data_IF_704835352811
#
_entry.id   IF_704835352811
#
_cell.length_a   1.000
_cell.length_b   1.000
_cell.length_c   1.000
_cell.angle_alpha   90.00
_cell.angle_beta   90.00
_cell.angle_gamma   90.00
#
_symmetry.space_group_name_H-M   'P 1'
#
loop_
_entity.id
_entity.type
_entity.pdbx_description
1 polymer ?
#
# COMPACT_ATOMS: atom_id res chain seq x y z
N UNK A 1 11.69 21.96 -59.43
CA UNK A 1 10.40 21.63 -58.79
C UNK A 1 10.81 20.89 -57.55
N UNK A 2 9.79 21.98 -56.50
CA UNK A 2 10.16 20.82 -54.78
C UNK A 2 11.20 20.52 -54.13
N UNK A 3 11.54 21.84 -53.50
CA UNK A 3 12.74 21.77 -52.73
C UNK A 3 12.37 21.64 -51.09
N UNK A 4 12.91 20.77 -50.18
CA UNK A 4 12.56 20.06 -48.85
C UNK A 4 13.21 21.24 -48.31
N UNK A 5 11.75 22.01 -47.18
CA UNK A 5 12.39 22.71 -46.47
C UNK A 5 12.40 22.31 -44.99
N UNK A 6 13.04 22.31 -44.21
CA UNK A 6 13.50 21.75 -42.70
C UNK A 6 12.61 21.85 -41.97
N UNK A 7 12.53 20.91 -41.20
CA UNK A 7 11.53 21.23 -39.39
C UNK A 7 11.85 21.32 -38.62
N UNK A 8 11.07 22.79 -38.33
CA UNK A 8 11.46 23.82 -37.41
C UNK A 8 11.56 22.75 -35.94
N UNK A 9 12.07 23.38 -35.11
CA UNK A 9 12.38 23.03 -33.43
C UNK A 9 11.02 24.28 -32.77
N UNK A 10 10.23 23.09 -32.24
CA UNK A 10 8.87 23.53 -31.43
C UNK A 10 9.52 23.55 -30.30
N UNK A 11 10.16 23.70 -29.76
CA UNK A 11 10.30 24.02 -27.95
C UNK A 11 9.17 24.45 -27.03
N UNK A 12 8.49 23.76 -26.21
CA UNK A 12 7.46 24.37 -25.80
C UNK A 12 7.55 25.23 -25.01
N UNK A 13 7.24 26.93 -25.20
CA UNK A 13 7.37 27.80 -24.69
C UNK A 13 6.60 27.57 -22.99
N UNK A 14 6.79 27.51 -22.30
CA UNK A 14 6.39 27.93 -20.84
C UNK A 14 6.34 29.39 -20.93
N UNK A 15 4.92 29.55 -20.92
CA UNK A 15 4.70 31.62 -20.47
C UNK A 15 5.56 31.76 -19.13
N UNK A 16 5.53 32.45 -18.81
CA UNK A 16 7.04 32.80 -17.05
C UNK A 16 5.60 32.98 -16.09
N UNK A 17 4.59 33.07 -16.52
CA UNK A 17 3.56 33.85 -15.58
C UNK A 17 3.23 31.89 -15.07
N UNK A 18 2.79 30.69 -15.65
CA UNK A 18 2.44 29.77 -15.45
C UNK A 18 3.48 29.23 -14.03
N UNK A 19 4.88 29.59 -14.12
CA UNK A 19 5.75 28.98 -13.43
C UNK A 19 5.71 30.23 -12.01
N UNK A 20 5.22 31.46 -12.15
CA UNK A 20 5.28 31.98 -10.77
C UNK A 20 3.61 31.59 -10.05
N UNK A 21 2.67 31.27 -10.54
CA UNK A 21 1.53 30.83 -9.67
C UNK A 21 1.86 29.62 -8.40
N UNK A 22 2.33 28.32 -9.52
CA UNK A 22 2.83 27.10 -8.94
C UNK A 22 3.62 27.45 -8.11
N UNK A 23 5.02 28.07 -8.45
CA UNK A 23 5.70 28.65 -7.28
C UNK A 23 5.53 29.31 -5.91
N UNK A 24 4.49 29.79 -5.76
CA UNK A 24 3.86 30.81 -4.79
C UNK A 24 3.44 29.80 -3.55
N UNK A 25 2.30 28.53 -3.82
CA UNK A 25 2.61 27.59 -2.72
C UNK A 25 3.39 26.61 -2.09
N UNK A 26 4.62 26.24 -3.13
CA UNK A 26 6.04 25.63 -3.45
C UNK A 26 7.10 26.38 -2.74
N UNK A 27 7.27 27.70 -2.17
CA UNK A 27 7.93 28.29 -2.07
C UNK A 27 8.59 28.44 -0.10
N UNK A 28 7.15 27.86 0.55
CA UNK A 28 7.59 27.71 1.50
C UNK A 28 7.75 26.30 2.35
N UNK A 29 8.46 25.74 1.83
CA UNK A 29 9.24 24.14 1.86
C UNK A 29 10.80 24.45 1.45
N UNK A 30 11.46 24.11 2.10
CA UNK A 30 12.79 24.17 1.72
C UNK A 30 13.04 22.85 0.70
N UNK A 31 13.59 22.87 -0.76
CA UNK A 31 13.62 22.28 -2.24
C UNK A 31 14.14 20.81 -1.32
N UNK A 32 14.56 20.61 -0.68
CA UNK A 32 14.74 19.05 0.14
C UNK A 32 13.74 18.55 0.67
N UNK A 33 12.82 19.02 0.64
CA UNK A 33 11.70 18.61 1.54
C UNK A 33 10.35 18.36 0.46
N UNK A 34 10.41 18.79 -0.81
CA UNK A 34 9.59 18.35 -2.22
C UNK A 34 9.01 17.36 -1.76
N UNK A 35 7.96 16.94 -2.18
CA UNK A 35 7.10 15.63 -2.88
C UNK A 35 8.31 14.97 -4.33
N UNK A 36 8.53 15.75 -4.75
CA UNK A 36 9.75 15.08 -6.05
C UNK A 36 11.09 15.00 -5.65
N UNK A 37 11.37 15.25 -4.14
CA UNK A 37 12.70 14.43 -3.94
C UNK A 37 12.46 13.34 -2.79
N UNK A 38 13.53 12.10 -2.89
CA UNK A 38 13.86 11.71 -2.10
C UNK A 38 13.66 11.44 -0.50
N UNK A 39 13.59 12.18 -0.37
CA UNK A 39 13.52 12.87 1.05
C UNK A 39 12.16 13.16 1.40
N UNK A 40 11.42 14.08 0.57
CA UNK A 40 10.15 14.80 0.98
C UNK A 40 9.21 13.47 0.54
N UNK A 41 9.38 12.63 -0.65
CA UNK A 41 8.74 11.64 -0.83
C UNK A 41 8.53 10.43 0.58
N UNK A 42 9.70 10.50 0.63
CA UNK A 42 9.78 9.55 2.19
C UNK A 42 8.69 9.79 3.14
N UNK A 43 9.19 11.25 3.64
CA UNK A 43 8.62 11.48 5.38
C UNK A 43 7.19 11.56 4.44
N UNK A 44 6.31 12.12 3.23
CA UNK A 44 4.92 11.87 3.36
C UNK A 44 4.24 10.33 3.64
N UNK A 45 5.26 9.53 2.51
CA UNK A 45 5.00 7.89 2.51
C UNK A 45 5.11 7.78 4.13
N UNK A 46 6.19 7.85 5.11
CA UNK A 46 6.38 7.62 6.43
C UNK A 46 4.95 7.58 7.50
N UNK A 47 4.98 9.28 6.67
CA UNK A 47 3.14 9.63 7.37
C UNK A 47 1.94 9.30 6.99
N UNK A 48 1.67 8.76 5.90
CA UNK A 48 0.73 7.88 5.16
C UNK A 48 0.66 6.73 6.06
N UNK A 49 1.99 5.74 6.01
CA UNK A 49 1.84 4.25 6.78
C UNK A 49 1.69 4.56 8.28
N UNK A 50 2.26 5.60 8.74
CA UNK A 50 1.98 5.35 10.37
C UNK A 50 0.81 6.13 10.84
N UNK A 51 0.00 7.25 10.05
CA UNK A 51 -1.19 7.43 10.84
C UNK A 51 -2.47 6.19 11.15
N UNK A 52 -2.69 5.21 10.12
CA UNK A 52 -3.17 4.02 10.12
C UNK A 52 -2.65 3.15 11.39
N UNK A 53 -1.25 3.32 11.55
CA UNK A 53 -0.64 1.85 12.18
C UNK A 53 -0.63 2.31 13.86
N UNK A 54 -0.69 4.03 14.03
CA UNK A 54 -0.52 4.62 15.37
C UNK A 54 -2.33 4.22 15.98
N UNK A 55 -3.18 4.62 14.83
CA UNK A 55 -4.70 4.11 15.27
C UNK A 55 -4.93 2.68 15.31
N UNK A 56 -4.39 1.83 14.79
CA UNK A 56 -4.77 0.58 14.91
C UNK A 56 -4.08 -0.14 16.35
N UNK A 57 -3.15 0.53 16.72
CA UNK A 57 -2.20 0.20 18.20
C UNK A 57 -2.98 1.23 19.34
N UNK A 58 -3.49 2.42 18.99
CA UNK A 58 -4.14 3.46 20.15
C UNK A 58 -5.58 2.68 20.37
N UNK A 59 -6.40 2.30 19.70
CA UNK A 59 -7.41 1.47 19.19
C UNK A 59 -8.20 0.91 20.09
N UNK A 60 -7.10 0.24 21.06
CA UNK A 60 -7.52 -1.05 21.88
C UNK A 60 -7.88 -0.50 23.50
N UNK A 61 -7.45 1.16 23.65
CA UNK A 61 -7.54 1.62 24.32
C UNK A 61 -8.93 2.23 25.22
N UNK A 62 -9.93 2.49 24.30
CA UNK A 62 -11.24 2.89 24.17
C UNK A 62 -12.22 2.20 23.50
N UNK A 63 -11.91 1.30 22.79
CA UNK A 63 -13.29 0.00 22.07
C UNK A 63 -13.54 -0.80 23.27
N UNK A 64 -14.77 -1.17 23.41
CA UNK A 64 -15.39 -1.41 23.83
C UNK A 64 -15.46 -3.20 23.78
N UNK A 65 -14.93 -4.19 24.73
CA UNK A 65 -14.66 -5.68 24.71
C UNK A 65 -15.79 -6.21 24.12
N UNK A 66 -15.47 -6.45 22.95
CA UNK A 66 -16.56 -7.42 21.57
C UNK A 66 -16.27 -8.88 22.21
N UNK A 67 -16.92 -9.58 22.67
CA UNK A 67 -17.18 -10.93 23.21
C UNK A 67 -16.22 -11.48 22.40
N UNK A 68 -15.11 -12.15 23.43
CA UNK A 68 -13.84 -12.88 23.10
C UNK A 68 -13.90 -14.29 22.39
N UNK A 69 -15.15 -14.61 22.41
CA UNK A 69 -15.34 -15.80 21.40
C UNK A 69 -15.53 -15.50 19.95
N UNK A 70 -15.41 -14.30 19.53
CA UNK A 70 -15.28 -13.94 18.28
C UNK A 70 -14.10 -13.55 17.68
N UNK A 71 -12.85 -13.58 18.39
CA UNK A 71 -11.72 -13.29 18.06
C UNK A 71 -11.52 -14.04 17.16
N UNK A 72 -11.60 -15.52 16.14
CA UNK A 72 -11.00 -16.14 15.66
C UNK A 72 -11.98 -15.65 13.96
N UNK A 73 -13.29 -15.50 14.48
CA UNK A 73 -13.71 -14.75 13.40
C UNK A 73 -13.43 -13.20 12.61
N UNK A 74 -12.73 -12.46 13.37
CA UNK A 74 -11.99 -11.44 13.20
C UNK A 74 -10.62 -11.59 12.31
N UNK A 75 -10.18 -13.07 12.75
CA UNK A 75 -8.87 -13.84 11.57
C UNK A 75 -9.66 -13.73 10.22
N UNK A 76 -10.28 -14.56 9.86
CA UNK A 76 -10.73 -14.29 8.84
C UNK A 76 -11.03 -13.27 8.05
N UNK A 77 -11.29 -11.82 8.37
CA UNK A 77 -10.83 -10.47 7.55
C UNK A 77 -9.11 -10.47 6.77
N UNK A 78 -8.07 -10.83 8.11
CA UNK A 78 -6.67 -11.42 7.74
C UNK A 78 -6.60 -12.28 6.25
N UNK A 79 -7.22 -13.10 6.51
CA UNK A 79 -7.37 -14.25 5.43
C UNK A 79 -7.71 -13.97 4.23
N UNK A 80 -9.19 -13.35 4.33
CA UNK A 80 -9.05 -12.48 2.96
C UNK A 80 -8.37 -11.87 2.36
N UNK A 81 -7.83 -10.73 3.33
CA UNK A 81 -7.01 -10.00 2.72
C UNK A 81 -5.41 -10.58 2.17
N UNK A 82 -5.23 -11.47 2.86
CA UNK A 82 -4.12 -12.39 2.10
C UNK A 82 -4.55 -12.66 0.73
N UNK A 83 -5.27 -13.44 0.28
CA UNK A 83 -6.18 -13.41 -1.01
C UNK A 83 -5.87 -12.75 -1.67
N UNK A 84 -6.39 -11.08 -1.05
CA UNK A 84 -6.57 -10.37 -1.91
C UNK A 84 -5.19 -9.61 -2.19
N UNK A 85 -3.87 -9.77 -1.28
CA UNK A 85 -2.70 -9.06 -1.10
C UNK A 85 -2.04 -9.92 -2.67
N UNK A 86 -2.58 -11.25 -3.42
CA UNK A 86 -1.65 -12.12 -4.57
C UNK A 86 -2.20 -10.68 -5.88
N UNK A 87 -3.74 -10.53 -6.01
CA UNK A 87 -4.12 -9.43 -6.92
C UNK A 87 -3.60 -7.72 -6.19
N UNK A 88 -3.46 -7.74 -5.48
CA UNK A 88 -2.74 -6.47 -5.04
C UNK A 88 -1.42 -6.04 -5.47
N UNK A 89 -0.45 -7.37 -5.37
CA UNK A 89 0.76 -7.33 -5.61
C UNK A 89 1.05 -7.57 -7.32
N UNK A 90 0.21 -7.95 -8.22
CA UNK A 90 0.13 -8.76 -9.40
C UNK A 90 0.45 -7.50 -10.41
N UNK A 91 -0.79 -6.94 -10.74
CA UNK A 91 -0.56 -5.48 -11.63
C UNK A 91 -0.15 -3.93 -11.24
N UNK A 92 -0.82 -3.63 -9.55
CA UNK A 92 -0.30 -2.89 -9.25
C UNK A 92 1.72 -2.39 -8.80
N UNK A 93 2.06 -3.80 -8.45
CA UNK A 93 3.37 -3.45 -8.31
C UNK A 93 3.88 -3.24 -9.43
N UNK A 94 3.28 -3.41 -11.20
CA UNK A 94 4.39 -3.38 -12.54
C UNK A 94 3.62 -1.84 -12.31
N UNK A 95 3.26 -1.33 -11.61
CA UNK A 95 2.87 0.22 -11.83
C UNK A 95 4.63 1.14 -12.16
N UNK A 96 5.48 0.55 -10.79
CA UNK A 96 6.44 1.37 -10.92
C UNK A 96 7.73 1.58 -11.73
N UNK A 97 7.54 0.63 -12.70
CA UNK A 97 8.43 -0.52 -13.86
C UNK A 97 7.23 0.27 -15.09
N UNK A 98 6.34 0.33 -15.28
CA UNK A 98 5.70 1.22 -16.74
C UNK A 98 4.98 2.63 -16.42
N UNK A 99 4.53 2.77 -15.61
CA UNK A 99 4.13 3.89 -15.13
C UNK A 99 5.52 4.58 -14.12
N UNK A 100 5.83 4.24 -13.48
CA UNK A 100 7.24 5.21 -13.14
C UNK A 100 8.36 5.56 -14.21
N UNK A 101 8.11 5.28 -15.33
CA UNK A 101 8.93 5.71 -16.72
C UNK A 101 8.77 6.87 -16.66
N UNK A 102 9.80 7.55 -16.31
CA UNK A 102 10.14 9.27 -16.86
C UNK A 102 10.33 9.78 -17.82
N UNK A 103 10.99 8.79 -18.93
CA UNK A 103 11.06 9.30 -20.15
C UNK A 103 9.47 9.41 -20.82
N UNK A 104 8.85 8.52 -20.17
CA UNK A 104 7.01 8.54 -20.88
C UNK A 104 6.40 10.14 -20.71
N UNK A 105 5.44 10.18 -22.33
CA UNK A 105 4.67 11.78 -21.97
C UNK A 105 3.35 11.46 -20.40
N UNK A 106 3.34 12.87 -19.81
CA UNK A 106 2.25 12.59 -19.08
C UNK A 106 0.96 11.84 -19.06
N UNK A 107 0.73 12.44 -20.43
CA UNK A 107 -0.72 11.96 -20.87
C UNK A 107 -0.81 10.31 -21.00
N UNK A 108 0.21 9.80 -21.58
CA UNK A 108 0.32 8.68 -21.17
C UNK A 108 0.47 7.29 -19.90
N UNK A 109 0.88 8.39 -18.77
CA UNK A 109 1.14 7.43 -17.78
C UNK A 109 -0.16 7.74 -17.21
N UNK A 110 -0.76 8.72 -17.48
CA UNK A 110 -2.16 8.73 -16.81
C UNK A 110 -3.49 7.73 -17.70
N UNK A 111 -3.00 7.39 -18.75
CA UNK A 111 -3.87 6.54 -19.20
C UNK A 111 -3.53 5.27 -18.58
N UNK A 112 -2.34 4.80 -18.70
CA UNK A 112 -2.20 3.71 -17.78
C UNK A 112 -2.47 3.72 -15.95
N UNK A 113 -2.23 4.38 -15.37
CA UNK A 113 -2.79 4.68 -14.01
C UNK A 113 -4.20 4.57 -14.18
N UNK A 114 -5.16 4.93 -15.14
CA UNK A 114 -6.97 5.15 -15.13
C UNK A 114 -7.00 3.82 -15.52
N UNK A 115 -6.60 3.02 -16.59
CA UNK A 115 -6.60 1.71 -16.69
C UNK A 115 -6.18 0.31 -16.10
N UNK A 116 -4.97 1.03 -15.08
CA UNK A 116 -5.02 -0.05 -13.81
C UNK A 116 -5.80 0.05 -12.68
N UNK A 117 -6.10 1.35 -12.32
CA UNK A 117 -7.55 1.99 -11.56
C UNK A 117 -8.53 0.43 -11.85
N UNK A 118 -9.08 1.06 -13.10
CA UNK A 118 -10.62 0.24 -13.35
C UNK A 118 -10.25 -0.97 -13.43
N UNK A 119 -9.27 -1.57 -13.80
CA UNK A 119 -9.07 -3.23 -13.95
C UNK A 119 -9.16 -3.70 -12.81
N UNK A 120 -8.18 -3.23 -11.95
CA UNK A 120 -7.58 -3.71 -10.84
C UNK A 120 -9.26 -3.45 -9.85
N UNK A 121 -10.33 -2.38 -9.64
CA UNK A 121 -11.26 -2.17 -9.53
C UNK A 121 -12.50 -3.37 -9.61
N UNK A 122 -12.24 -3.55 -11.41
CA UNK A 122 -13.11 -4.80 -11.91
C UNK A 122 -12.88 -6.29 -11.00
N UNK A 123 -11.62 -6.27 -10.98
CA UNK A 123 -11.45 -7.68 -10.28
C UNK A 123 -11.78 -7.89 -9.06
N UNK A 124 -11.06 -6.50 -8.08
CA UNK A 124 -11.38 -6.77 -6.71
C UNK A 124 -13.09 -7.23 -6.35
N UNK A 125 -14.23 -5.90 -7.35
CA UNK A 125 -15.32 -6.23 -7.48
C UNK A 125 -15.64 -7.80 -7.82
N UNK A 126 -15.09 -8.79 -8.63
CA UNK A 126 -15.55 -9.68 -8.97
C UNK A 126 -15.07 -10.87 -7.82
N UNK A 127 -13.60 -10.73 -7.01
CA UNK A 127 -13.49 -11.25 -6.18
C UNK A 127 -14.24 -11.23 -5.09
N UNK A 128 -14.71 -9.77 -4.38
CA UNK A 128 -15.52 -9.63 -3.26
C UNK A 128 -17.42 -10.44 -3.75
N UNK A 129 -17.91 -10.79 -4.71
CA UNK A 129 -18.75 -11.16 -5.68
C UNK A 129 -18.26 -12.90 -5.10
N UNK A 130 -17.57 -13.20 -5.34
CA UNK A 130 -16.74 -14.90 -5.24
C UNK A 130 -16.59 -15.04 -3.72
N UNK A 131 -16.13 -13.88 -3.07
CA UNK A 131 -16.00 -14.37 -1.52
C UNK A 131 -17.68 -14.60 -0.55
N UNK A 132 -18.44 -13.69 -0.96
CA UNK A 132 -19.58 -13.59 -0.58
C UNK A 132 -20.30 -14.71 -1.16
N UNK A 133 -20.26 -14.93 -2.02
CA UNK A 133 -20.98 -16.67 -2.90
C UNK A 133 -20.65 -17.67 -2.16
N UNK A 134 -19.09 -17.75 -1.36
CA UNK A 134 -18.06 -18.70 -0.77
C UNK A 134 -18.15 -18.43 0.78
N UNK A 135 -18.96 -17.99 0.63
CA UNK A 135 -18.75 -17.06 2.88
C UNK A 135 -18.94 -18.45 3.32
N UNK A 136 -20.22 -19.20 3.30
CA UNK A 136 -20.02 -20.09 4.04
C UNK A 136 -19.01 -21.21 4.32
N UNK A 137 -17.99 -21.72 2.76
CA UNK A 137 -17.06 -22.17 2.22
C UNK A 137 -16.01 -21.92 3.41
N UNK A 138 -15.53 -20.73 3.29
CA UNK A 138 -14.54 -19.65 3.49
C UNK A 138 -14.81 -19.67 5.26
N UNK A 139 -15.58 -19.52 5.95
CA UNK A 139 -16.33 -19.40 7.28
C UNK A 139 -15.95 -21.60 7.66
N UNK A 140 -16.11 -21.60 6.70
CA UNK A 140 -16.19 -23.91 7.09
C UNK A 140 -14.34 -23.72 7.09
N UNK A 141 -13.38 -23.63 6.66
CA UNK A 141 -12.44 -23.41 6.59
C UNK A 141 -11.66 -22.71 7.66
N UNK A 142 -11.78 -21.55 8.01
CA UNK A 142 -11.43 -20.74 8.83
C UNK A 142 -12.21 -20.55 10.24
N UNK A 143 -13.39 -20.91 10.36
CA UNK A 143 -13.72 -20.70 11.62
C UNK A 143 -14.37 -21.84 11.97
N UNK A 144 -13.95 -22.21 13.77
CA UNK A 144 -14.79 -23.08 14.41
C UNK A 144 -16.08 -23.56 14.22
N UNK A 145 -16.95 -24.65 14.03
CA UNK A 145 -17.84 -24.88 14.34
C UNK A 145 -18.97 -24.38 15.01
N UNK A 146 -18.54 -23.89 16.64
CA UNK A 146 -19.55 -23.11 17.47
C UNK A 146 -20.14 -21.83 17.20
N UNK A 147 -19.08 -21.26 17.00
CA UNK A 147 -19.16 -19.50 16.11
C UNK A 147 -19.22 -19.27 14.52
N UNK A 148 -19.11 -20.59 13.27
CA UNK A 148 -19.47 -20.59 11.96
C UNK A 148 -20.61 -19.70 11.61
N UNK A 149 -22.08 -19.84 12.11
CA UNK A 149 -23.26 -19.96 11.20
C UNK A 149 -23.24 -18.23 11.90
N UNK A 150 -22.99 -17.46 12.76
CA UNK A 150 -22.76 -15.97 13.05
C UNK A 150 -21.79 -15.61 12.23
N UNK A 151 -21.23 -16.25 11.74
CA UNK A 151 -19.26 -16.08 11.28
C UNK A 151 -19.54 -15.49 10.13
N UNK A 152 -20.66 -16.14 9.55
CA UNK A 152 -20.86 -16.01 8.11
C UNK A 152 -21.91 -14.51 7.60
N UNK A 153 -22.01 -13.95 8.33
CA UNK A 153 -22.50 -12.33 8.13
C UNK A 153 -21.26 -11.50 8.36
N UNK A 154 -20.00 -11.56 8.82
CA UNK A 154 -18.77 -11.42 9.30
C UNK A 154 -18.20 -11.38 7.95
N UNK A 155 -18.24 -12.25 7.33
CA UNK A 155 -17.64 -12.75 6.29
C UNK A 155 -17.98 -12.16 4.82
N UNK A 156 -19.20 -12.14 4.87
CA UNK A 156 -20.13 -11.54 3.32
C UNK A 156 -19.71 -10.08 4.06
N UNK A 157 -19.69 -8.99 4.82
CA UNK A 157 -19.81 -7.87 4.71
C UNK A 157 -18.09 -7.89 4.49
N UNK A 158 -17.07 -8.17 5.19
CA UNK A 158 -15.63 -8.08 5.39
C UNK A 158 -15.36 -8.69 3.77
N UNK A 159 -15.90 -9.37 2.63
CA UNK A 159 -15.81 -9.77 1.57
C UNK A 159 -15.48 -8.37 0.60
N UNK A 160 -16.53 -7.06 0.60
CA UNK A 160 -16.09 -6.23 0.43
C UNK A 160 -15.04 -5.03 0.32
N UNK A 161 -14.04 -5.70 1.52
CA UNK A 161 -12.19 -5.28 1.73
C UNK A 161 -11.63 -5.90 0.36
N UNK A 162 -12.19 -6.94 -0.41
CA UNK A 162 -11.38 -7.19 -1.65
C UNK A 162 -11.67 -5.93 -2.88
N UNK A 163 -12.66 -5.02 -3.06
CA UNK A 163 -13.17 -4.12 -3.57
C UNK A 163 -12.25 -2.91 -3.43
N UNK A 164 -12.50 -2.75 -1.79
CA UNK A 164 -11.94 -1.28 -1.65
C UNK A 164 -10.24 -1.43 -1.51
N UNK A 165 -9.66 -2.83 -0.93
CA UNK A 165 -8.33 -2.94 -0.67
C UNK A 165 -7.77 -2.42 -2.24
N UNK A 166 -8.12 -3.19 -3.31
CA UNK A 166 -8.05 -3.74 -4.82
C UNK A 166 -7.72 -2.21 -5.24
N UNK A 167 -9.29 -1.37 -5.27
CA UNK A 167 -8.84 -0.01 -5.68
C UNK A 167 -8.33 1.08 -5.12
N UNK A 168 -7.73 0.74 -4.06
CA UNK A 168 -7.13 1.88 -2.73
C UNK A 168 -5.84 0.88 -3.15
N UNK A 169 -5.32 0.01 -3.39
CA UNK A 169 -3.72 -0.52 -3.73
C UNK A 169 -3.16 0.68 -5.14
N UNK A 170 -4.12 0.09 -5.90
CA UNK A 170 -4.04 0.55 -7.59
C UNK A 170 -3.96 2.17 -7.20
N UNK A 171 -4.95 2.68 -6.66
CA UNK A 171 -5.03 4.43 -6.92
C UNK A 171 -3.39 4.50 -5.82
N UNK A 172 -2.88 4.10 -5.02
CA UNK A 172 -1.81 4.39 -4.30
C UNK A 172 -0.80 3.99 -4.64
N UNK A 173 -0.53 2.80 -5.38
CA UNK A 173 0.69 2.36 -6.05
C UNK A 173 0.96 2.97 -7.37
N UNK A 174 -0.28 3.42 -8.31
CA UNK A 174 0.14 3.90 -9.51
C UNK A 174 0.25 5.56 -9.39
N UNK A 175 -0.14 6.42 -8.49
CA UNK A 175 -0.39 7.66 -8.35
C UNK A 175 1.22 8.15 -7.64
N UNK A 176 1.63 7.36 -6.80
CA UNK A 176 3.41 7.01 -6.42
C UNK A 176 4.32 7.07 -7.80
N UNK A 177 3.87 6.31 -8.44
CA UNK A 177 4.71 5.79 -9.86
C UNK A 177 4.54 7.23 -10.63
N UNK A 178 3.65 8.25 -10.92
CA UNK A 178 3.17 9.64 -11.05
C UNK A 178 3.88 10.67 -10.42
N UNK A 179 4.70 10.60 -9.42
CA UNK A 179 5.00 11.47 -8.19
C UNK A 179 3.79 12.52 -7.43
N UNK A 180 2.82 11.35 -7.08
CA UNK A 180 2.17 11.60 -6.65
C UNK A 180 1.35 10.92 -4.81
N UNK A 181 2.80 10.93 -4.35
CA UNK A 181 2.67 10.24 -2.63
C UNK A 181 1.41 11.46 -1.87
N UNK A 182 1.09 12.31 -2.04
CA UNK A 182 -0.32 13.22 -1.86
C UNK A 182 -1.39 12.30 -1.45
N UNK A 183 -1.55 11.50 -2.84
CA UNK A 183 -2.88 10.79 -2.74
C UNK A 183 -3.05 9.53 -1.68
N UNK A 184 -1.90 8.72 -1.79
CA UNK A 184 -1.83 8.16 -0.70
C UNK A 184 -1.85 8.43 0.92
N UNK A 185 -1.72 9.33 0.74
CA UNK A 185 -1.36 10.04 1.95
C UNK A 185 -3.27 10.65 2.77
N UNK A 186 -3.55 10.89 1.54
CA UNK A 186 -5.06 11.23 1.76
C UNK A 186 -5.73 10.77 2.20
N UNK A 187 -5.69 9.01 1.46
CA UNK A 187 -6.42 8.36 2.29
C UNK A 187 -6.28 7.91 3.13
N UNK A 188 -5.23 7.64 3.52
CA UNK A 188 -4.53 6.82 5.00
C UNK A 188 -5.21 7.87 6.12
N UNK A 189 -5.09 9.06 5.88
CA UNK A 189 -5.51 10.41 6.93
C UNK A 189 -7.16 10.18 6.55
N UNK A 190 -8.16 10.05 5.72
CA UNK A 190 -9.72 10.17 5.58
C UNK A 190 -10.06 8.88 6.11
N UNK A 191 -9.21 7.51 5.89
CA UNK A 191 -9.68 6.28 6.54
C UNK A 191 -9.46 6.24 7.71
N UNK A 192 -7.96 7.07 8.22
CA UNK A 192 -8.23 7.07 9.95
C UNK A 192 -9.33 7.52 10.85
N UNK A 193 -9.10 9.19 10.24
CA UNK A 193 -10.13 10.17 10.84
C UNK A 193 -11.84 9.76 10.91
N UNK A 194 -12.01 8.72 9.61
CA UNK A 194 -13.22 7.81 9.60
C UNK A 194 -13.48 6.99 11.15
N UNK A 195 -12.28 6.38 10.84
CA UNK A 195 -12.36 4.80 11.69
C UNK A 195 -12.20 5.74 13.41
N UNK A 196 -11.93 7.22 13.76
CA UNK A 196 -11.58 7.11 15.07
C UNK A 196 -13.12 7.35 15.37
N UNK A 197 -13.89 8.89 14.62
CA UNK A 197 -14.78 9.49 14.73
C UNK A 197 -16.30 7.87 14.72
N UNK A 198 -16.35 7.03 13.40
CA UNK A 198 -16.94 5.77 13.53
C UNK A 198 -16.67 4.77 14.81
N UNK A 199 -15.04 4.46 15.10
CA UNK A 199 -15.37 3.43 16.32
C UNK A 199 -15.89 4.56 17.88
N UNK A 200 -15.55 5.89 18.06
CA UNK A 200 -15.76 6.69 19.26
C UNK A 200 -17.59 6.65 19.22
N UNK A 201 -18.51 6.53 17.81
CA UNK A 201 -19.17 6.57 17.56
C UNK A 201 -20.42 5.15 17.95
N UNK A 202 -20.10 4.50 17.57
CA UNK A 202 -20.52 2.87 17.87
C UNK A 202 -19.72 1.65 18.54
N UNK A 203 -18.06 2.31 19.03
CA UNK A 203 -17.05 0.99 19.58
C UNK A 203 -17.05 1.44 21.25
N UNK A 204 -16.76 2.70 21.19
CA UNK A 204 -16.67 3.70 22.47
C UNK A 204 -16.95 2.85 23.66
N UNK A 205 -16.01 3.16 24.80
CA UNK A 205 -16.69 2.50 26.29
C UNK A 205 -17.28 3.98 26.95
N UNK A 206 -17.50 5.35 26.55
CA UNK A 206 -17.40 6.39 26.59
C UNK A 206 -18.69 6.96 25.47
N UNK A 207 -19.46 5.72 24.71
CA UNK A 207 -20.82 5.89 23.96
C UNK A 207 -21.71 7.06 24.94
N UNK A 208 -22.93 7.35 24.27
CA UNK A 208 -23.88 7.88 24.35
C UNK A 208 -25.00 6.90 24.53
N UNK A 209 -25.67 6.29 25.48
CA UNK A 209 -26.45 5.06 25.50
C UNK A 209 -27.64 4.63 24.61
N UNK A 210 -27.77 5.43 23.66
CA UNK A 210 -28.83 5.26 22.82
C UNK A 210 -28.24 4.32 21.86
N UNK A 211 -27.18 3.46 20.97
CA UNK A 211 -26.95 2.69 20.46
C UNK A 211 -27.00 1.39 20.60
N UNK A 212 -27.40 0.04 20.03
CA UNK A 212 -27.35 -1.43 20.35
C UNK A 212 -25.90 -1.50 20.75
N UNK A 213 -25.94 -2.60 21.41
CA UNK A 213 -24.62 -3.57 21.56
C UNK A 213 -24.11 -3.48 20.61
N UNK A 214 -22.58 -3.28 20.77
CA UNK A 214 -21.67 -3.94 19.42
C UNK A 214 -21.52 -4.90 19.05
N UNK A 215 -21.45 -5.29 18.07
CA UNK A 215 -20.93 -6.90 17.57
C UNK A 215 -20.19 -7.12 16.65
N UNK A 216 -19.25 -8.36 16.23
CA UNK A 216 -18.64 -8.48 15.47
C UNK A 216 -18.59 -7.86 14.17
N UNK A 217 -20.05 -8.00 13.28
CA UNK A 217 -20.16 -7.56 12.36
C UNK A 217 -20.40 -5.80 12.27
N UNK A 218 -20.78 -5.37 13.81
CA UNK A 218 -20.86 -3.68 13.93
C UNK A 218 -19.07 -3.37 13.41
N UNK A 219 -18.29 -4.20 13.68
CA UNK A 219 -17.15 -4.03 13.60
C UNK A 219 -16.47 -3.78 12.17
N UNK A 220 -17.28 -5.40 11.55
CA UNK A 220 -16.73 -5.15 9.87
C UNK A 220 -17.46 -4.31 9.15
N UNK A 221 -18.41 -3.74 9.63
CA UNK A 221 -19.50 -3.02 8.74
C UNK A 221 -18.23 -1.48 8.51
N UNK A 222 -17.92 -1.25 10.18
CA UNK A 222 -16.99 0.41 10.29
C UNK A 222 -15.80 0.45 9.45
N UNK A 223 -15.28 -1.11 9.49
CA UNK A 223 -13.52 -1.15 8.92
C UNK A 223 -14.00 -1.25 7.35
N UNK A 224 -15.55 -1.97 7.10
CA UNK A 224 -15.84 -1.66 5.49
C UNK A 224 -15.91 -0.06 4.74
N UNK A 225 -17.06 0.69 6.02
CA UNK A 225 -16.72 2.13 5.54
C UNK A 225 -15.83 3.03 5.46
N UNK A 226 -14.73 2.87 6.40
CA UNK A 226 -13.82 3.49 6.47
C UNK A 226 -12.65 2.94 5.21
N UNK A 227 -12.67 2.32 4.97
CA UNK A 227 -11.77 1.23 3.93
C UNK A 227 -12.63 2.20 2.54
N UNK A 228 -13.91 2.54 2.39
CA UNK A 228 -14.77 2.60 1.33
C UNK A 228 -14.21 4.29 1.08
N UNK A 229 -14.59 4.95 2.67
CA UNK A 229 -13.96 6.27 2.43
C UNK A 229 -12.74 6.99 2.37
N UNK A 230 -11.70 5.97 2.93
CA UNK A 230 -10.53 6.28 2.26
C UNK A 230 -10.19 5.93 0.55
N UNK A 231 -10.93 5.09 -0.08
CA UNK A 231 -10.56 5.07 -1.13
C UNK A 231 -11.23 5.60 -2.19
N UNK A 232 -13.01 6.48 -1.76
CA UNK A 232 -13.18 7.28 -2.55
C UNK A 232 -12.69 8.47 -2.61
N UNK A 233 -12.50 8.93 -1.13
CA UNK A 233 -11.37 10.47 -1.16
C UNK A 233 -9.68 9.93 -2.08
N UNK A 234 -9.21 9.25 -2.11
CA UNK A 234 -8.26 8.53 -2.75
C UNK A 234 -8.35 9.20 -4.34
N UNK A 235 -9.54 8.54 -4.98
CA UNK A 235 -10.06 8.62 -6.18
C UNK A 235 -10.71 9.98 -6.30
N UNK A 236 -11.23 10.27 -5.74
CA UNK A 236 -11.77 11.96 -6.18
C UNK A 236 -10.65 12.76 -6.34
N UNK A 237 -9.66 12.65 -5.24
CA UNK A 237 -8.18 13.70 -5.03
C UNK A 237 -7.44 13.38 -6.26
N UNK A 238 -7.35 11.94 -6.60
CA UNK A 238 -6.81 12.02 -8.01
C UNK A 238 -7.30 12.55 -9.23
N UNK A 239 -8.68 12.16 -9.28
CA UNK A 239 -9.30 13.10 -10.41
C UNK A 239 -8.98 14.70 -9.93
N UNK A 240 -8.96 15.00 -8.74
CA UNK A 240 -8.80 16.42 -8.65
C UNK A 240 -7.44 17.11 -9.43
N UNK A 241 -6.23 16.04 -9.33
CA UNK A 241 -4.95 16.41 -9.02
C UNK A 241 -5.13 16.26 -10.75
N UNK A 242 -5.04 15.31 -11.47
CA UNK A 242 -5.05 15.20 -13.17
C UNK A 242 -5.74 16.65 -13.80
N UNK A 243 -6.55 16.33 -13.28
CA UNK A 243 -7.75 18.21 -13.92
C UNK A 243 -6.89 19.33 -13.58
N UNK A 244 -6.14 18.93 -12.19
CA UNK A 244 -5.27 20.58 -11.88
C UNK A 244 -3.85 20.78 -13.29
N UNK A 245 -3.69 19.19 -13.69
CA UNK A 245 -2.69 19.55 -14.54
C UNK A 245 -3.03 19.78 -15.90
N UNK A 246 -3.99 20.57 -16.03
CA UNK A 246 -4.54 20.66 -17.47
C UNK A 246 -3.72 20.41 -18.58
N UNK A 247 -4.20 18.37 -18.61
CA UNK A 247 -3.99 17.63 -19.81
C UNK A 247 -5.41 17.96 -20.70
N UNK A 248 -5.45 18.72 -21.77
CA UNK A 248 -6.65 19.72 -22.26
C UNK A 248 -7.38 18.53 -22.69
N UNK A 249 -8.67 19.48 -22.33
CA UNK A 249 -10.14 18.99 -22.77
C UNK A 249 -10.45 18.41 -23.84
N UNK A 250 -9.25 18.74 -24.74
CA UNK A 250 -9.46 17.66 -26.25
C UNK A 250 -9.12 16.43 -26.55
N UNK A 251 -8.44 15.34 -25.09
CA UNK A 251 -7.81 14.82 -24.67
C UNK A 251 -8.62 13.69 -24.43
N UNK A 252 -9.81 13.50 -24.55
CA UNK A 252 -10.76 12.31 -23.61
C UNK A 252 -10.30 10.91 -23.69
N UNK A 253 -9.72 10.85 -25.13
CA UNK A 253 -8.63 9.89 -24.77
C UNK A 253 -8.20 8.91 -23.76
N UNK A 254 -7.04 10.22 -23.02
CA UNK A 254 -6.82 9.43 -21.82
C UNK A 254 -7.01 9.26 -20.52
N UNK A 255 -8.59 9.43 -20.52
CA UNK A 255 -9.24 9.11 -19.60
C UNK A 255 -9.57 7.76 -19.56
N UNK A 256 -9.61 7.52 -20.67
CA UNK A 256 -10.47 5.89 -21.18
C UNK A 256 -9.41 4.97 -21.59
N UNK A 257 -9.51 3.53 -20.44
CA UNK A 257 -8.91 2.53 -20.22
C UNK A 257 -8.61 1.75 -21.92
N UNK A 258 -7.84 1.63 -21.82
CA UNK A 258 -7.37 1.03 -23.42
C UNK A 258 -6.53 -0.54 -23.00
N UNK A 259 -6.62 -1.14 -23.74
CA UNK A 259 -6.26 -2.46 -23.69
C UNK A 259 -4.77 -2.77 -24.03
N UNK A 260 -4.06 -2.00 -25.25
CA UNK A 260 -3.16 -1.93 -25.20
C UNK A 260 -2.26 -1.69 -23.74
N UNK A 261 -2.74 -0.69 -22.86
CA UNK A 261 -2.30 -0.09 -21.93
C UNK A 261 -2.17 -1.48 -20.89
N UNK A 262 -3.28 -2.06 -20.87
CA UNK A 262 -3.37 -3.12 -20.20
C UNK A 262 -2.08 -4.42 -20.48
N UNK A 263 -2.17 -4.67 -21.76
CA UNK A 263 -1.11 -5.60 -21.80
C UNK A 263 0.20 -5.17 -21.67
N UNK A 264 0.79 -3.74 -21.31
CA UNK A 264 1.92 -3.46 -20.96
C UNK A 264 1.99 -3.66 -19.88
N UNK A 265 1.16 -3.57 -18.88
CA UNK A 265 1.13 -3.68 -17.54
C UNK A 265 1.19 -4.98 -17.50
N UNK A 266 0.11 -6.14 -18.05
CA UNK A 266 0.08 -7.44 -17.57
C UNK A 266 1.63 -7.82 -17.57
N UNK A 267 2.31 -7.81 -18.95
CA UNK A 267 3.63 -8.57 -18.74
C UNK A 267 4.35 -8.75 -17.64
N UNK A 268 5.16 -7.58 -17.11
CA UNK A 268 6.19 -7.53 -15.93
C UNK A 268 4.72 -7.87 -14.45
N UNK A 269 3.34 -7.50 -14.57
CA UNK A 269 2.64 -7.67 -13.70
C UNK A 269 2.09 -9.23 -13.04
N UNK A 270 2.67 -10.35 -14.57
CA UNK A 270 2.62 -11.58 -14.51
C UNK A 270 3.27 -12.03 -13.31
N UNK A 271 5.02 -11.96 -13.43
CA UNK A 271 5.43 -12.30 -12.68
C UNK A 271 5.29 -11.95 -11.17
N UNK A 272 5.14 -10.65 -10.69
CA UNK A 272 4.98 -10.45 -9.36
C UNK A 272 3.53 -11.24 -8.93
N UNK A 273 2.67 -11.33 -10.31
CA UNK A 273 1.64 -12.02 -9.29
C UNK A 273 1.75 -13.54 -8.99
N UNK A 274 2.48 -14.27 -9.64
CA UNK A 274 2.90 -15.79 -9.17
C UNK A 274 3.61 -15.98 -8.37
N UNK A 275 4.62 -14.79 -8.20
CA UNK A 275 5.41 -14.76 -7.09
C UNK A 275 4.29 -14.79 -5.41
N UNK A 276 3.61 -13.54 -5.97
CA UNK A 276 2.65 -13.47 -4.71
C UNK A 276 1.89 -14.77 -4.67
N UNK A 277 1.41 -15.05 -5.70
CA UNK A 277 0.50 -16.35 -5.12
C UNK A 277 1.39 -17.75 -4.20
N UNK A 278 2.77 -17.53 -4.98
CA UNK A 278 3.40 -18.78 -4.33
C UNK A 278 3.59 -18.12 -2.77
N UNK A 279 4.08 -17.67 -2.46
CA UNK A 279 4.21 -16.56 -1.30
C UNK A 279 3.24 -16.65 -0.12
N UNK A 280 1.79 -16.31 -0.90
CA UNK A 280 0.65 -15.90 0.05
C UNK A 280 0.43 -17.35 0.29
N UNK A 281 0.40 -18.57 -0.18
CA UNK A 281 0.12 -19.63 -0.52
C UNK A 281 0.98 -20.56 0.26
N UNK A 282 1.97 -20.25 0.53
CA UNK A 282 3.22 -20.44 1.34
C UNK A 282 2.65 -20.02 3.24
N UNK A 283 2.33 -18.51 2.81
CA UNK A 283 1.72 -17.79 4.22
C UNK A 283 0.68 -18.31 5.12
N UNK A 284 -0.40 -18.69 3.77
CA UNK A 284 -1.69 -19.58 4.79
C UNK A 284 -1.29 -21.23 4.94
N UNK A 285 -0.82 -21.61 4.55
CA UNK A 285 -0.31 -23.15 4.36
C UNK A 285 0.40 -22.68 6.05
N UNK A 286 1.22 -21.83 6.56
CA UNK A 286 2.19 -21.69 7.77
C UNK A 286 1.04 -21.84 8.60
N UNK A 287 0.28 -20.73 8.12
CA UNK A 287 -1.03 -19.83 9.36
C UNK A 287 -1.80 -21.45 9.85
N UNK A 288 -2.23 -22.35 8.84
CA UNK A 288 -2.82 -23.44 9.24
C UNK A 288 -2.41 -24.42 10.20
N UNK A 289 -0.82 -24.84 9.66
CA UNK A 289 -0.39 -25.29 10.53
C UNK A 289 0.29 -24.44 12.19
N UNK A 290 0.04 -23.19 11.97
CA UNK A 290 0.25 -22.78 13.38
C UNK A 290 -1.46 -22.84 14.78
N UNK A 291 -2.09 -22.54 13.87
CA UNK A 291 -3.32 -23.00 14.37
C UNK A 291 -3.71 -24.29 14.76
N UNK A 292 -3.16 -25.42 13.75
CA UNK A 292 -3.23 -27.01 14.49
C UNK A 292 -2.38 -26.71 15.43
N UNK A 293 -1.58 -26.61 15.82
CA UNK A 293 -0.49 -26.66 17.11
C UNK A 293 -1.45 -26.12 18.63
N UNK A 294 -2.56 -25.46 18.30
CA UNK A 294 -3.36 -25.05 19.76
C UNK A 294 -3.42 -23.51 19.91
N UNK A 295 -4.39 -23.23 20.58
CA UNK A 295 -4.62 -22.05 21.04
C UNK A 295 -3.52 -20.69 21.27
N UNK A 296 -2.56 -21.36 21.83
CA UNK A 296 -1.49 -20.50 22.60
C UNK A 296 -0.44 -20.21 21.79
N UNK A 297 -0.34 -21.10 20.80
CA UNK A 297 0.45 -20.85 19.50
C UNK A 297 -0.44 -19.41 18.34
N UNK A 298 -1.38 -19.71 18.11
CA UNK A 298 -2.50 -18.48 17.08
C UNK A 298 -2.78 -17.31 18.41
N UNK A 299 -2.33 -17.23 19.40
CA UNK A 299 -2.28 -16.28 19.95
C UNK A 299 -1.09 -15.21 20.12
N UNK A 300 0.57 -15.99 20.74
CA UNK A 300 1.36 -15.71 20.32
C UNK A 300 2.02 -15.26 18.51
N UNK A 301 1.18 -15.99 17.55
CA UNK A 301 1.43 -15.86 16.10
C UNK A 301 0.58 -14.49 16.42
N UNK A 302 -0.64 -13.65 16.58
CA UNK A 302 -1.26 -12.90 16.78
C UNK A 302 -0.46 -11.34 17.70
N UNK A 303 0.01 -11.79 18.63
CA UNK A 303 0.85 -10.77 18.98
C UNK A 303 2.46 -10.47 18.07
N UNK A 304 2.65 -11.54 17.60
CA UNK A 304 4.16 -11.29 16.43
C UNK A 304 3.68 -10.59 15.22
N UNK A 305 1.98 -10.55 14.80
CA UNK A 305 1.88 -9.95 13.59
C UNK A 305 1.43 -8.54 13.73
N UNK A 306 1.10 -8.33 15.15
CA UNK A 306 0.50 -7.11 15.76
C UNK A 306 2.12 -6.26 16.02
N UNK A 307 3.20 -6.87 16.46
CA UNK A 307 4.72 -5.96 16.51
C UNK A 307 4.95 -5.64 14.88
N UNK A 308 4.78 -6.82 14.15
CA UNK A 308 5.54 -6.80 13.04
C UNK A 308 4.71 -6.13 11.93
N UNK A 309 3.78 -6.19 11.48
CA UNK A 309 2.99 -5.09 11.07
C UNK A 309 2.80 -3.86 11.33
N UNK A 310 2.23 -3.57 12.48
CA UNK A 310 1.77 -2.60 13.38
C UNK A 310 2.94 -1.35 13.35
N UNK A 311 4.30 -1.97 13.55
CA UNK A 311 5.56 -1.43 14.02
C UNK A 311 7.03 -1.75 13.27
N UNK A 312 6.99 -2.80 12.80
CA UNK A 312 8.42 -2.49 12.35
C UNK A 312 8.28 -2.88 10.83
N UNK A 313 6.91 -3.38 9.98
CA UNK A 313 7.25 -3.16 9.04
C UNK A 313 6.63 -1.38 8.10
N UNK A 314 5.99 -0.42 9.12
CA UNK A 314 5.93 0.52 8.91
C UNK A 314 6.68 1.85 8.30
N UNK A 315 8.15 1.89 8.61
CA UNK A 315 9.10 2.27 8.24
C UNK A 315 9.82 1.83 6.84
N UNK A 316 9.48 0.04 6.78
CA UNK A 316 10.27 -0.40 5.62
C UNK A 316 9.16 -0.42 4.57
N UNK A 317 8.22 -0.61 4.75
CA UNK A 317 6.84 -0.12 3.38
C UNK A 317 7.14 1.43 2.82
N UNK A 318 7.63 2.21 4.15
CA UNK A 318 7.79 3.56 3.21
C UNK A 318 8.74 3.75 2.74
N UNK A 319 9.86 2.69 3.08
CA UNK A 319 11.42 3.08 2.45
C UNK A 319 11.00 2.15 0.82
N UNK A 320 10.06 0.86 0.90
CA UNK A 320 10.14 -0.18 -0.42
C UNK A 320 9.37 0.56 -1.10
N UNK A 321 8.20 1.70 -0.74
CA UNK A 321 7.16 2.48 -1.64
C UNK A 321 8.47 3.32 -2.66
N UNK A 322 9.11 3.94 -1.67
CA UNK A 322 9.91 5.24 -2.15
C UNK A 322 11.06 5.23 -2.99
N UNK A 323 11.54 4.08 -2.68
CA UNK A 323 12.84 3.36 -3.37
C UNK A 323 12.21 2.97 -4.87
N UNK A 324 10.78 2.18 -4.66
CA UNK A 324 10.38 1.74 -6.04
C UNK A 324 10.05 2.56 -6.89
N UNK A 325 9.37 3.80 -6.24
CA UNK A 325 9.08 5.03 -7.30
C UNK A 325 10.37 5.59 -7.69
N UNK A 326 11.22 5.97 -7.25
CA UNK A 326 12.71 6.43 -7.40
C UNK A 326 13.78 5.70 -8.75
N UNK A 327 13.71 4.18 -8.58
CA UNK A 327 14.06 3.26 -9.30
C UNK A 327 13.55 3.33 -10.79
N UNK A 328 12.44 3.48 -10.33
CA UNK A 328 10.91 3.25 -11.49
C UNK A 328 11.76 4.59 -12.96
N UNK A 329 11.84 5.52 -11.83
CA UNK A 329 12.64 6.55 -12.99
C UNK A 329 13.81 6.91 -13.49
N UNK A 330 14.60 6.41 -12.28
CA UNK A 330 15.87 6.01 -12.89
C UNK A 330 15.96 4.90 -13.92
N UNK A 331 15.53 3.82 -14.10
CA UNK A 331 14.78 3.11 -15.38
C UNK A 331 14.76 3.46 -16.27
N UNK A 332 13.52 4.47 -16.02
CA UNK A 332 13.08 5.29 -17.71
C UNK A 332 13.89 6.04 -18.23
N UNK A 333 14.62 6.90 -17.73
CA UNK A 333 15.87 7.99 -18.11
C UNK A 333 17.04 6.66 -19.08
N UNK A 334 17.47 5.76 -18.19
CA UNK A 334 18.34 4.76 -18.38
C UNK A 334 18.03 3.76 -20.33
N UNK A 335 16.66 3.42 -19.99
CA UNK A 335 16.23 2.99 -21.45
C UNK A 335 16.05 4.07 -22.44
N UNK A 336 15.74 5.36 -22.05
CA UNK A 336 15.92 6.58 -23.06
C UNK A 336 17.26 6.63 -23.71
N UNK A 337 18.33 6.43 -22.51
CA UNK A 337 19.57 6.69 -23.02
C UNK A 337 20.29 5.87 -23.52
N UNK A 338 19.83 4.36 -23.41
CA UNK A 338 19.96 3.63 -23.81
C UNK A 338 19.68 3.11 -25.48
N UNK A 339 18.25 3.50 -25.71
CA UNK A 339 17.73 3.07 -26.84
C UNK A 339 18.45 4.34 -27.99
N UNK A 340 19.19 5.80 -27.67
CA UNK A 340 19.95 6.64 -28.09
C UNK A 340 21.32 6.36 -28.32
N UNK A 341 21.77 4.67 -27.50
CA UNK A 341 22.77 4.24 -27.61
C UNK A 341 23.16 3.04 -28.37
N UNK A 342 21.84 2.96 -29.13
CA UNK A 342 21.82 1.50 -29.83
C UNK A 342 22.01 0.42 -29.14
N UNK A 343 21.94 0.64 -27.49
CA UNK A 343 22.18 -0.44 -26.61
C UNK A 343 21.00 -1.55 -26.12
N UNK A 344 21.32 -2.39 -26.21
CA UNK A 344 20.02 -3.66 -25.67
C UNK A 344 20.05 -3.96 -24.22
N UNK A 345 21.09 -4.17 -23.54
CA UNK A 345 21.61 -4.29 -22.28
C UNK A 345 22.22 -3.58 -21.09
N UNK A 346 21.39 -3.27 -19.40
CA UNK A 346 22.45 -2.70 -18.96
C UNK A 346 23.61 -3.14 -18.62
N UNK A 347 24.88 -2.41 -18.31
CA UNK A 347 25.94 -2.54 -17.58
C UNK A 347 25.88 -2.69 -16.79
N UNK A 348 26.91 -3.67 -15.61
CA UNK A 348 27.07 -3.32 -14.25
C UNK A 348 27.05 -2.12 -13.80
N UNK A 349 28.13 -1.01 -14.29
CA UNK A 349 28.34 0.15 -13.75
C UNK A 349 27.12 1.06 -14.14
N UNK A 350 25.86 0.73 -15.16
CA UNK A 350 24.92 1.59 -14.97
C UNK A 350 23.81 1.32 -14.04
N UNK A 351 23.92 -0.17 -13.87
CA UNK A 351 23.02 -0.63 -12.65
C UNK A 351 23.91 -0.08 -11.32
N UNK A 352 24.73 -0.42 -11.04
CA UNK A 352 25.22 -0.08 -9.44
C UNK A 352 25.58 1.10 -9.55
N UNK A 353 26.26 1.92 -10.56
CA UNK A 353 26.80 3.47 -10.79
C UNK A 353 27.98 3.34 -10.97
N UNK A 354 29.16 4.16 -11.46
CA UNK A 354 30.52 4.78 -10.89
C UNK A 354 30.93 4.10 -10.24
N UNK A 355 32.11 2.95 -9.84
CA UNK A 355 32.75 2.93 -8.70
C UNK A 355 33.69 4.59 -8.02
N UNK A 356 33.48 5.43 -9.00
CA UNK A 356 34.54 6.75 -8.85
C UNK A 356 33.28 7.94 -8.63
N UNK A 357 33.32 7.99 -7.16
CA UNK A 357 32.48 9.30 -6.87
C UNK A 357 32.48 10.73 -7.53
N UNK A 358 33.66 10.42 -8.29
CA UNK A 358 34.04 11.82 -8.84
C UNK A 358 33.72 12.06 -9.84
N UNK A 359 32.80 12.71 -10.38
CA UNK A 359 32.49 13.90 -11.45
C UNK A 359 30.96 13.88 -11.53
N UNK A 360 30.69 15.63 -11.27
CA UNK A 360 29.62 15.76 -10.93
C UNK A 360 28.58 16.02 -11.73
N UNK A 361 28.43 15.08 -12.55
CA UNK A 361 26.81 15.19 -13.60
C UNK A 361 26.69 13.58 -13.57
N UNK A 362 26.07 14.02 -12.15
CA UNK A 362 24.35 13.31 -12.84
C UNK A 362 23.99 11.60 -13.32
N UNK A 363 24.83 10.64 -12.73
CA UNK A 363 24.67 9.30 -13.27
C UNK A 363 24.26 8.73 -11.97
N UNK A 364 23.54 8.78 -11.26
CA UNK A 364 23.13 7.99 -10.19
C UNK A 364 22.56 6.57 -10.59
N UNK A 365 23.70 5.37 -10.43
CA UNK A 365 22.97 4.35 -10.82
C UNK A 365 21.87 3.52 -10.12
N UNK A 366 21.06 2.74 -11.15
CA UNK A 366 19.81 2.61 -11.06
C UNK A 366 18.86 1.92 -9.68
N UNK A 367 19.82 1.22 -9.22
CA UNK A 367 19.94 0.54 -7.57
C UNK A 367 20.03 1.56 -7.07
N UNK A 368 20.98 3.11 -6.64
CA UNK A 368 20.87 3.72 -5.63
C UNK A 368 19.86 4.10 -4.64
N UNK A 369 18.87 4.26 -4.76
CA UNK A 369 17.87 4.35 -4.16
C UNK A 369 17.15 3.29 -2.94
N UNK A 370 17.62 2.33 -3.97
CA UNK A 370 17.23 0.94 -3.34
C UNK A 370 18.05 0.43 -2.29
N UNK A 371 19.00 0.44 -2.49
CA UNK A 371 20.46 0.21 -2.03
C UNK A 371 20.57 1.29 -0.38
N UNK A 372 19.90 2.81 -0.41
CA UNK A 372 19.90 3.58 0.33
C UNK A 372 18.86 3.20 0.92
N UNK A 373 17.56 3.02 0.93
CA UNK A 373 16.63 2.38 1.54
C UNK A 373 16.49 0.94 2.48
N UNK A 374 17.46 -0.17 1.70
CA UNK A 374 18.17 -1.10 2.63
C UNK A 374 18.65 -1.18 3.75
N UNK A 375 20.14 -0.15 3.49
CA UNK A 375 20.78 0.49 4.54
C UNK A 375 20.27 0.89 5.57
N UNK A 376 19.15 1.94 5.20
CA UNK A 376 18.70 2.48 6.03
C UNK A 376 17.22 1.74 6.67
N UNK A 377 16.51 1.04 6.19
CA UNK A 377 16.02 -0.62 6.44
C UNK A 377 16.48 -1.01 7.90
N UNK A 378 17.23 -1.89 7.09
CA UNK A 378 18.52 -2.29 8.28
C UNK A 378 18.94 -1.78 9.47
N UNK A 379 19.27 -0.61 9.69
CA UNK A 379 19.49 0.15 10.98
C UNK A 379 18.63 0.48 11.72
N UNK A 380 17.13 0.70 11.01
CA UNK A 380 16.34 0.91 12.30
C UNK A 380 15.19 -0.41 12.43
N UNK A 381 15.64 -1.87 11.67
CA UNK A 381 14.90 -2.79 11.96
C UNK A 381 15.89 -3.64 12.93
N UNK A 382 16.74 -4.00 12.38
CA UNK A 382 17.96 -5.10 13.59
C UNK A 382 17.86 -4.23 14.99
N UNK A 383 17.89 -2.73 15.17
CA UNK A 383 17.77 -2.60 16.70
C UNK A 383 16.42 -2.76 17.25
N UNK A 384 15.59 -2.58 16.72
CA UNK A 384 14.06 -2.79 17.02
C UNK A 384 13.95 -4.29 17.04
N UNK A 385 14.02 -4.88 16.05
CA UNK A 385 14.24 -6.64 16.57
C UNK A 385 15.01 -7.29 17.82
N UNK A 386 16.06 -6.54 18.10
CA UNK A 386 16.73 -6.90 19.34
C UNK A 386 16.05 -6.06 20.02
N UNK A 387 15.74 -5.37 20.23
CA UNK A 387 15.03 -4.63 21.53
C UNK A 387 13.33 -5.34 21.53
N UNK A 388 12.85 -5.60 20.83
CA UNK A 388 12.15 -6.75 20.78
C UNK A 388 12.45 -7.87 21.37
N UNK A 389 13.38 -8.62 21.22
CA UNK A 389 13.54 -9.89 21.43
C UNK A 389 14.16 -9.87 22.85
N UNK A 390 14.55 -8.43 23.60
CA UNK A 390 15.47 -8.30 24.79
C UNK A 390 14.09 -8.48 26.31
N UNK A 391 13.66 -7.36 25.39
CA UNK A 391 13.18 -6.53 26.10
C UNK A 391 11.65 -5.84 25.99
N UNK A 392 11.11 -5.74 24.80
CA UNK A 392 10.16 -5.18 25.04
C UNK A 392 8.56 -5.73 24.51
N UNK A 393 9.25 -7.11 24.08
CA UNK A 393 8.27 -7.84 23.81
C UNK A 393 7.04 -8.29 25.10
N UNK A 394 7.60 -8.72 26.30
CA UNK A 394 6.54 -8.92 27.17
C UNK A 394 5.52 -7.31 27.88
N UNK A 395 6.11 -6.26 27.86
CA UNK A 395 5.55 -5.16 28.26
C UNK A 395 4.08 -4.74 27.01
N UNK A 396 4.94 -5.18 25.97
CA UNK A 396 3.64 -4.87 24.61
C UNK A 396 2.57 -6.17 24.89
N UNK A 397 3.50 -7.48 25.16
CA UNK A 397 2.00 -8.35 25.05
C UNK A 397 1.39 -8.03 26.49
N UNK A 398 1.82 -7.56 27.53
CA UNK A 398 0.51 -7.24 28.35
C UNK A 398 -0.36 -6.15 27.94
N UNK A 399 0.24 -4.92 26.98
CA UNK A 399 -0.16 -3.77 26.74
C UNK A 399 -1.70 -4.70 25.50
N UNK A 400 -1.41 -4.82 24.75
CA UNK A 400 -2.04 -5.71 23.43
C UNK A 400 -3.45 -6.49 24.15
N UNK A 401 -2.77 -7.59 25.41
CA UNK A 401 -3.90 -8.33 25.54
C UNK A 401 -3.88 -8.15 27.35
N UNK A 402 -4.88 -7.90 27.39
CA UNK A 402 -5.45 -8.04 28.97
C UNK A 402 -5.73 -9.23 29.62
N UNK A 403 -4.90 -9.87 30.39
CA UNK A 403 -5.15 -10.86 31.22
C UNK A 403 -4.54 -11.98 30.56
N UNK A 404 -3.79 -12.96 31.34
CA UNK A 404 -3.43 -14.58 31.48
C UNK A 404 -2.28 -15.07 29.89
N UNK A 405 -2.21 -14.00 28.72
CA UNK A 405 -1.70 -14.50 28.14
C UNK A 405 -0.18 -13.96 27.93
N UNK A 406 0.18 -13.08 29.28
CA UNK A 406 1.60 -13.04 29.55
C UNK A 406 2.55 -13.66 30.26
N UNK A 407 1.39 -14.97 30.81
CA UNK A 407 2.36 -16.57 31.45
C UNK A 407 2.66 -17.42 30.02
N UNK A 408 1.95 -17.41 28.81
CA UNK A 408 2.46 -18.42 28.01
C UNK A 408 3.38 -17.44 27.52
N UNK A 409 3.79 -16.28 26.93
CA UNK A 409 4.91 -15.73 26.10
C UNK A 409 5.92 -15.60 27.17
N UNK A 410 5.35 -15.35 28.92
CA UNK A 410 7.03 -15.44 29.71
C UNK A 410 6.93 -17.30 29.86
N UNK A 411 6.59 -18.02 29.77
CA UNK A 411 7.23 -19.60 30.23
C UNK A 411 8.14 -20.27 28.67
N UNK A 412 7.25 -19.41 27.46
CA UNK A 412 8.00 -19.73 26.16
C UNK A 412 9.56 -19.43 26.25
N UNK A 413 9.83 -17.86 26.50
CA UNK A 413 10.54 -17.31 26.75
C UNK A 413 11.82 -17.66 27.56
N UNK A 414 11.95 -18.39 28.49
CA UNK A 414 12.63 -19.12 29.65
C UNK A 414 12.68 -20.40 29.33
N UNK A 415 12.49 -20.89 28.36
CA UNK A 415 12.78 -22.07 27.48
C UNK A 415 14.05 -22.29 26.58
N UNK A 416 13.72 -21.00 25.91
CA UNK A 416 15.18 -20.28 24.88
C UNK A 416 15.89 -19.58 24.99
#
# INVERSE_FOLDING_TARGET
MADRAPIADTASQKTGEDVEQENSFQEDMPRRFSRNTYTGALLINILASALPAIYDTLVKIWISKIDSSFVVTTDAYTYINVIVEVLNEGLPRASYLVIGDSAMPLPLRVNLVCTLIAFQTAAGLVMSLVFVASAPKLAAAFVPASVRAASIGYVRISSFSALTSATETAVSLATRAIDRPDVPFMISLCRTLANIILDFIFLSTFRVKTIREPTVNTQASIRMACNGIGCIAGLLYFVYVVRRLRLDEERKSVWMPKWSSLVALAKPGMHTLIESAVRNALYLWLIHGIVDLGSDYATAWGIFNTIRWGLVMVPVNALAATSATFVGHEWGLWRERALTRGSTQASLTDIIGPRKFVSSHKTSGIFRPALLSTLIALVIEVPLCLAFSFWLTRPFASFDFAGDATQVVSSQLAYS
#
